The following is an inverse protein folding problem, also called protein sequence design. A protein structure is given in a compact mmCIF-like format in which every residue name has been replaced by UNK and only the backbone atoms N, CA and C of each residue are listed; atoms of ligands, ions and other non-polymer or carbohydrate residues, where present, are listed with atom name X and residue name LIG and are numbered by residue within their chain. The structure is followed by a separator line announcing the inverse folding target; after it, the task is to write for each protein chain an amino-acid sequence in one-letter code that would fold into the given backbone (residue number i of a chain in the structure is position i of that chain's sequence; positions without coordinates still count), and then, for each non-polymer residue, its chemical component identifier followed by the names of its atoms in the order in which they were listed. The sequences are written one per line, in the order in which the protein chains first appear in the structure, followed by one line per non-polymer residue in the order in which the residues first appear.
data_IF_208999505081
#
_entry.id   IF_208999505081
#
_cell.length_a   1.000
_cell.length_b   1.000
_cell.length_c   1.000
_cell.angle_alpha   90.00
_cell.angle_beta   90.00
_cell.angle_gamma   90.00
#
_symmetry.space_group_name_H-M   'P 1'
#
loop_
_entity.id
_entity.type
_entity.pdbx_description
1 polymer ?
#
# COMPACT_ATOMS: atom_id res chain seq x y z
N UNK A 1 26.32 56.32 10.44
CA UNK A 1 25.02 55.96 10.42
C UNK A 1 25.16 54.82 8.83
N UNK A 2 25.16 53.71 9.32
CA UNK A 2 24.71 52.43 8.32
C UNK A 2 23.40 51.84 8.55
N UNK A 3 22.69 52.39 7.69
CA UNK A 3 21.43 51.98 7.20
C UNK A 3 21.01 50.93 6.33
N UNK A 4 20.60 49.57 7.55
CA UNK A 4 20.61 48.46 6.89
C UNK A 4 19.61 49.01 6.23
N UNK A 5 19.19 48.59 4.67
CA UNK A 5 18.25 47.98 4.36
C UNK A 5 17.66 46.81 4.62
N UNK A 6 16.71 46.42 5.05
CA UNK A 6 16.25 45.01 5.51
C UNK A 6 15.49 44.93 3.84
N UNK A 7 15.88 43.93 3.15
CA UNK A 7 15.19 43.83 1.89
C UNK A 7 13.90 42.63 2.54
N UNK A 8 13.28 43.48 2.09
CA UNK A 8 11.79 42.76 2.18
C UNK A 8 12.05 41.76 1.65
N UNK A 9 11.98 40.39 2.08
CA UNK A 9 12.41 38.91 1.33
C UNK A 9 10.95 38.75 0.88
N UNK A 10 10.26 38.99 -0.52
CA UNK A 10 8.73 38.18 -0.73
C UNK A 10 8.58 37.15 -0.17
N UNK A 11 7.38 36.91 0.17
CA UNK A 11 6.87 35.50 1.00
C UNK A 11 6.88 34.38 -0.33
N UNK A 12 7.41 33.45 0.20
CA UNK A 12 7.76 32.65 -1.45
C UNK A 12 6.03 32.48 -1.66
N UNK A 13 6.43 31.84 -3.05
CA UNK A 13 5.53 32.19 -3.96
C UNK A 13 3.98 31.72 -3.32
N UNK A 14 3.15 32.84 -2.79
CA UNK A 14 2.11 32.87 -2.61
C UNK A 14 0.91 32.39 -3.26
N UNK A 15 1.12 32.44 -4.71
CA UNK A 15 0.48 31.83 -5.56
C UNK A 15 0.38 30.12 -5.79
N UNK A 16 1.53 29.74 -4.48
CA UNK A 16 1.44 28.14 -4.89
C UNK A 16 0.05 27.64 -4.41
N UNK A 17 -0.38 26.61 -5.53
CA UNK A 17 -1.36 25.50 -5.51
C UNK A 17 -1.20 24.18 -5.58
N UNK A 18 -2.13 23.29 -5.51
CA UNK A 18 -2.65 22.04 -5.63
C UNK A 18 -3.63 21.30 -6.27
N UNK A 19 -3.25 20.86 -7.32
CA UNK A 19 -4.32 19.78 -8.33
C UNK A 19 -3.94 19.08 -7.84
N UNK A 20 -5.40 17.97 -6.85
CA UNK A 20 -5.39 16.52 -7.15
C UNK A 20 -6.47 16.12 -8.48
N UNK A 21 -5.92 14.42 -9.16
CA UNK A 21 -6.44 14.08 -10.01
C UNK A 21 -6.62 12.48 -9.36
N UNK A 22 -7.73 11.72 -9.75
CA UNK A 22 -7.97 10.77 -9.22
C UNK A 22 -8.56 9.93 -10.84
N UNK A 23 -7.65 8.99 -10.92
CA UNK A 23 -7.99 8.54 -12.54
C UNK A 23 -8.19 9.48 -13.91
N UNK A 24 -7.45 10.23 -13.66
CA UNK A 24 -7.17 11.67 -14.56
C UNK A 24 -8.47 12.43 -14.21
N UNK A 25 -9.84 12.20 -13.72
CA UNK A 25 -10.45 13.71 -13.33
C UNK A 25 -9.78 13.96 -11.91
N UNK A 26 -10.69 15.40 -11.71
CA UNK A 26 -10.02 16.37 -11.03
C UNK A 26 -10.97 15.82 -9.53
N UNK A 27 -10.01 15.95 -8.35
CA UNK A 27 -10.76 15.88 -7.62
C UNK A 27 -11.68 17.27 -6.57
N UNK A 28 -13.13 16.85 -6.90
CA UNK A 28 -13.86 18.36 -6.34
C UNK A 28 -13.50 18.32 -4.83
N UNK A 29 -13.41 16.91 -4.29
CA UNK A 29 -13.14 17.37 -2.65
C UNK A 29 -11.80 18.41 -1.97
N UNK A 30 -11.82 19.59 -1.14
CA UNK A 30 -10.79 19.91 -0.66
C UNK A 30 -9.67 19.36 -0.19
N UNK A 31 -8.81 18.91 -0.28
CA UNK A 31 -7.75 18.56 -0.13
C UNK A 31 -6.56 19.56 1.16
N UNK A 32 -6.08 18.97 1.90
CA UNK A 32 -5.35 19.55 3.10
C UNK A 32 -4.00 20.26 2.12
N UNK A 33 -3.51 21.22 2.64
CA UNK A 33 -2.44 21.85 1.80
C UNK A 33 -1.82 22.77 3.45
N UNK A 34 -0.42 22.40 3.24
CA UNK A 34 0.50 22.92 4.39
C UNK A 34 1.71 23.86 3.26
N UNK A 35 1.63 25.08 3.99
CA UNK A 35 2.55 25.71 2.90
C UNK A 35 3.53 26.51 4.33
N UNK A 36 5.01 25.85 4.36
CA UNK A 36 5.67 27.05 5.29
C UNK A 36 6.81 27.74 4.37
N UNK A 37 6.71 29.58 4.47
CA UNK A 37 7.49 29.85 4.43
C UNK A 37 9.18 30.36 4.43
N UNK A 38 10.14 30.44 3.82
CA UNK A 38 11.08 30.27 4.81
C UNK A 38 12.11 31.74 4.15
N UNK A 39 12.92 32.01 5.54
CA UNK A 39 13.56 33.18 5.64
C UNK A 39 14.23 33.72 4.12
N UNK A 40 14.87 33.46 3.02
CA UNK A 40 15.15 33.66 1.68
C UNK A 40 14.46 33.68 1.10
N UNK A 41 12.69 33.36 0.91
CA UNK A 41 11.39 33.68 -0.02
C UNK A 41 11.16 32.44 -0.71
N UNK A 42 12.10 31.27 0.03
CA UNK A 42 11.24 29.97 -1.09
C UNK A 42 10.15 29.45 0.05
N UNK A 43 9.58 28.42 -0.30
CA UNK A 43 8.64 27.76 0.54
C UNK A 43 8.75 26.31 0.40
N UNK A 44 8.39 25.26 1.43
CA UNK A 44 8.34 24.23 1.76
C UNK A 44 6.43 23.72 1.84
N UNK A 45 5.98 23.31 0.75
CA UNK A 45 4.32 22.66 0.59
C UNK A 45 4.32 21.53 -0.27
N UNK A 46 3.61 21.40 1.23
CA UNK A 46 3.04 19.71 1.12
C UNK A 46 1.17 19.73 0.94
N UNK A 47 0.73 18.55 -0.12
CA UNK A 47 -0.48 18.38 -0.03
C UNK A 47 -0.51 16.70 0.15
N UNK A 48 -2.00 16.33 0.58
CA UNK A 48 -1.92 15.04 1.27
C UNK A 48 -3.37 14.68 0.70
N UNK A 49 -3.54 13.53 0.67
CA UNK A 49 -5.15 12.89 0.54
C UNK A 49 -5.25 11.81 1.29
N UNK A 50 -6.65 11.71 1.98
CA UNK A 50 -7.19 10.46 2.69
C UNK A 50 -8.15 10.13 1.51
N UNK A 51 -8.30 8.54 1.35
CA UNK A 51 -9.39 8.04 0.39
C UNK A 51 -9.17 6.37 0.94
N UNK A 52 -10.51 6.06 0.56
CA UNK A 52 -10.65 4.66 0.81
C UNK A 52 -11.06 3.89 -0.35
N UNK A 53 -9.89 3.00 -0.89
CA UNK A 53 -9.63 2.69 -1.91
C UNK A 53 -10.38 1.10 -2.22
N UNK A 54 -11.16 0.81 -3.10
CA UNK A 54 -11.87 -0.11 -3.50
C UNK A 54 -11.63 -0.84 -4.76
N UNK A 55 -10.54 -0.56 -5.35
CA UNK A 55 -10.21 -0.41 -6.98
C UNK A 55 -9.08 -0.12 -7.32
N UNK A 56 -8.17 -0.86 -7.70
CA UNK A 56 -6.65 0.15 -8.28
C UNK A 56 -7.40 1.31 -9.08
N UNK A 57 -6.23 1.95 -8.51
CA UNK A 57 -6.23 3.50 -8.88
C UNK A 57 -5.06 4.62 -8.93
N UNK A 58 -5.40 5.52 -9.80
CA UNK A 58 -4.00 6.07 -9.95
C UNK A 58 -4.24 7.54 -9.66
N UNK A 59 -3.34 8.26 -9.03
CA UNK A 59 -3.79 9.75 -8.71
C UNK A 59 -2.43 10.07 -8.79
N UNK A 60 -2.88 11.65 -9.27
CA UNK A 60 -1.94 12.83 -9.87
C UNK A 60 -2.23 13.82 -8.88
N UNK A 61 -0.80 14.45 -8.49
CA UNK A 61 -0.43 15.72 -7.56
C UNK A 61 0.13 16.76 -8.29
N UNK A 62 -0.47 18.11 -8.91
CA UNK A 62 0.69 18.88 -9.61
C UNK A 62 0.51 20.21 -8.54
N UNK A 63 1.46 20.44 -8.55
CA UNK A 63 1.87 21.74 -7.69
C UNK A 63 1.99 22.98 -8.86
N UNK A 64 1.14 24.01 -8.82
CA UNK A 64 1.52 25.01 -9.61
C UNK A 64 1.58 26.43 -9.34
N UNK A 65 2.70 27.20 -9.55
CA UNK A 65 3.05 28.42 -9.57
C UNK A 65 2.94 29.23 -10.67
N UNK A 66 3.55 31.06 -10.34
CA UNK A 66 3.66 31.34 -11.51
C UNK A 66 5.29 31.08 -11.98
N UNK A 67 6.04 30.39 -11.12
CA UNK A 67 7.24 29.64 -11.40
C UNK A 67 7.13 28.38 -12.44
N UNK A 68 6.25 28.15 -12.57
CA UNK A 68 5.86 26.89 -13.08
C UNK A 68 5.36 25.79 -12.27
N UNK A 69 5.23 24.71 -12.80
CA UNK A 69 4.64 23.36 -12.12
C UNK A 69 5.67 22.04 -11.81
N UNK A 70 4.89 21.27 -11.24
CA UNK A 70 6.09 19.85 -10.80
C UNK A 70 4.61 18.83 -10.39
N UNK A 71 4.76 17.76 -11.49
CA UNK A 71 3.63 16.77 -10.72
C UNK A 71 3.71 15.26 -10.52
N UNK A 72 3.44 14.83 -9.50
CA UNK A 72 4.12 13.73 -9.23
C UNK A 72 2.61 12.46 -9.40
N UNK A 73 2.85 11.18 -9.42
CA UNK A 73 2.06 10.31 -10.42
C UNK A 73 2.01 9.14 -9.34
N UNK A 74 1.39 8.73 -9.18
CA UNK A 74 1.05 7.38 -8.47
C UNK A 74 0.35 6.29 -8.61
N UNK A 75 0.43 4.62 -8.97
CA UNK A 75 -0.50 3.73 -8.91
C UNK A 75 -0.99 2.77 -7.89
N UNK A 76 -1.85 3.00 -6.99
CA UNK A 76 -2.19 2.15 -5.63
C UNK A 76 -2.74 1.39 -6.52
N UNK A 77 -2.00 -0.02 -6.55
CA UNK A 77 -2.96 -1.53 -6.77
C UNK A 77 -3.93 -1.81 -5.83
N UNK A 78 -5.47 -2.30 -5.88
CA UNK A 78 -5.52 -3.33 -4.97
C UNK A 78 -5.96 -4.70 -5.14
N UNK A 79 -4.99 -5.57 -4.74
CA UNK A 79 -5.23 -7.01 -4.95
C UNK A 79 -6.22 -7.85 -4.05
N UNK A 80 -6.84 -7.92 -5.25
CA UNK A 80 -8.28 -9.08 -4.77
C UNK A 80 -7.60 -10.55 -4.81
N UNK A 81 -8.05 -10.92 -3.30
CA UNK A 81 -7.50 -12.58 -4.21
C UNK A 81 -8.04 -13.40 -5.05
N UNK A 82 -7.40 -13.71 -6.12
CA UNK A 82 -7.91 -13.96 -6.83
C UNK A 82 -8.93 -15.72 -7.02
N UNK A 83 -10.10 -15.68 -6.41
CA UNK A 83 -10.51 -16.70 -5.98
C UNK A 83 -9.99 -18.16 -6.84
N UNK A 84 -9.46 -18.02 -7.52
CA UNK A 84 -8.63 -18.81 -8.57
C UNK A 84 -7.37 -19.48 -7.67
N UNK A 85 -6.85 -18.71 -6.61
CA UNK A 85 -5.31 -19.08 -6.13
C UNK A 85 -6.01 -19.13 -4.81
N UNK A 86 -7.29 -19.19 -4.32
CA UNK A 86 -7.80 -19.56 -3.00
C UNK A 86 -8.42 -21.00 -3.24
N UNK A 87 -9.06 -21.39 -3.97
CA UNK A 87 -9.25 -22.59 -5.01
C UNK A 87 -8.51 -23.83 -5.22
N UNK A 88 -7.18 -22.97 -5.77
CA UNK A 88 -5.95 -23.92 -5.98
C UNK A 88 -5.48 -24.14 -4.53
N UNK A 89 -5.35 -23.67 -3.80
CA UNK A 89 -4.59 -23.84 -2.52
C UNK A 89 -5.49 -24.70 -1.82
N UNK A 90 -6.74 -24.17 -1.57
CA UNK A 90 -7.51 -25.35 -0.93
C UNK A 90 -7.64 -26.72 -1.43
N UNK A 91 -7.74 -27.17 -2.88
CA UNK A 91 -7.56 -28.53 -3.27
C UNK A 91 -5.75 -28.59 -2.93
N UNK A 92 -5.03 -27.93 -3.00
CA UNK A 92 -3.73 -28.49 -2.84
C UNK A 92 -3.70 -28.96 -1.46
N UNK A 93 -4.47 -28.47 -0.67
CA UNK A 93 -4.11 -28.30 0.88
C UNK A 93 -4.93 -29.59 1.53
N UNK A 94 -6.21 -30.40 0.88
CA UNK A 94 -7.04 -31.48 0.95
C UNK A 94 -6.32 -32.42 0.09
N UNK A 95 -5.51 -32.02 -1.02
CA UNK A 95 -4.62 -33.83 -1.05
C UNK A 95 -3.75 -33.64 -0.27
N UNK A 96 -3.47 -33.05 0.58
CA UNK A 96 -1.99 -33.04 1.21
C UNK A 96 -2.65 -33.94 2.40
N UNK A 97 -3.59 -33.39 2.95
CA UNK A 97 -4.41 -33.68 3.99
C UNK A 97 -4.59 -35.46 4.04
N UNK A 98 -5.15 -35.60 2.68
CA UNK A 98 -5.90 -36.90 2.49
C UNK A 98 -4.46 -38.01 2.74
N UNK A 99 -3.14 -37.52 1.85
CA UNK A 99 -1.63 -38.70 1.73
C UNK A 99 -2.03 -38.86 3.53
N UNK A 100 -1.79 -37.60 4.31
CA UNK A 100 -0.91 -37.61 5.53
C UNK A 100 -1.92 -38.76 6.33
N UNK A 101 -3.41 -38.59 5.65
CA UNK A 101 -4.48 -39.63 6.82
C UNK A 101 -4.08 -40.98 6.68
N UNK A 102 -3.84 -40.88 4.98
CA UNK A 102 -3.79 -42.65 4.58
C UNK A 102 -2.45 -43.18 5.43
N UNK A 103 -1.32 -42.21 5.22
CA UNK A 103 0.08 -42.59 5.91
C UNK A 103 -0.23 -43.28 7.63
N UNK A 104 -1.15 -42.17 8.09
CA UNK A 104 -1.55 -42.43 9.68
C UNK A 104 -1.92 -43.66 9.79
N UNK A 105 -3.02 -43.84 8.68
CA UNK A 105 -3.82 -44.87 9.04
C UNK A 105 -3.15 -46.65 8.74
N UNK A 106 -1.85 -46.24 7.65
CA UNK A 106 -1.08 -47.41 7.54
C UNK A 106 0.25 -47.67 9.15
N UNK A 107 0.28 -46.31 9.75
CA UNK A 107 1.09 -46.47 10.55
C UNK A 107 0.55 -47.35 11.60
N UNK A 108 -1.02 -46.60 11.71
CA UNK A 108 -1.99 -47.41 13.24
C UNK A 108 -1.83 -49.31 13.14
N UNK A 109 -2.08 -49.19 11.58
CA UNK A 109 -2.20 -50.93 11.31
C UNK A 109 -0.70 -51.61 11.39
N UNK A 110 0.28 -50.85 11.35
CA UNK A 110 1.59 -51.67 11.29
C UNK A 110 2.33 -51.84 13.03
N UNK A 111 1.66 -51.11 13.98
CA UNK A 111 1.66 -50.85 15.02
C UNK A 111 0.96 -51.61 15.83
N UNK A 112 -0.52 -52.00 15.24
CA UNK A 112 -1.07 -53.42 15.94
C UNK A 112 -0.94 -54.90 15.29
N UNK A 113 -0.58 -54.67 14.08
CA UNK A 113 0.15 -55.95 13.81
C UNK A 113 1.57 -56.35 14.51
N UNK A 114 2.58 -55.16 15.07
CA UNK A 114 3.99 -55.53 15.71
C UNK A 114 2.98 -56.14 17.51
N UNK A 115 2.38 -55.03 17.84
CA UNK A 115 1.73 -55.66 19.45
C UNK A 115 1.30 -56.95 19.29
N UNK A 116 0.59 -57.47 18.25
CA UNK A 116 -0.56 -58.98 18.27
C UNK A 116 0.98 -59.86 17.66
N UNK A 117 2.22 -59.62 17.30
CA UNK A 117 3.21 -60.58 17.17
C UNK A 117 4.08 -60.99 18.64
N UNK A 118 4.08 -59.82 19.21
CA UNK A 118 4.92 -59.72 20.63
C UNK A 118 3.98 -60.44 21.47
N UNK A 119 2.73 -60.47 21.45
CA UNK A 119 1.96 -61.20 21.93
C UNK A 119 1.47 -62.90 22.55
N UNK A 120 2.09 -63.23 20.45
CA UNK A 120 2.38 -64.54 20.95
C UNK A 120 3.72 -65.31 20.73
N UNK A 121 4.22 -64.20 21.60
CA UNK A 121 5.77 -64.77 21.73
C UNK A 121 5.86 -65.03 23.46
N UNK A 122 5.03 -64.85 24.60
CA UNK A 122 5.10 -64.61 25.64
C UNK A 122 4.57 -66.40 26.11
#
# INVERSE_FOLDING_TARGET
MWTQRKRSVPPGPADIHFVWEKNGRALETCVPVQIHALPDGRAHALSWLQDTIRESTEYRCSAISSAGNKTSKVQVAVMRPEVAHQEKWSRELSAWRAVAGEHDRMMQSWRKAWESCSKDTL
#
